data_IF_582577207222
#
_entry.id   IF_582577207222
#
_cell.length_a   1.000
_cell.length_b   1.000
_cell.length_c   1.000
_cell.angle_alpha   90.00
_cell.angle_beta   90.00
_cell.angle_gamma   90.00
#
_symmetry.space_group_name_H-M   'P 1'
#
loop_
_entity.id
_entity.type
_entity.pdbx_description
1 polymer ?
#
# COMPACT_ATOMS: atom_id res chain seq x y z
N UNK A 1 -11.66 4.35 -0.34
CA UNK A 1 -12.20 4.78 -2.37
C UNK A 1 -11.79 3.58 -2.40
N UNK A 2 -12.19 3.43 -4.04
CA UNK A 2 -11.58 2.68 -5.44
C UNK A 2 -11.70 2.84 -6.91
N UNK A 3 -10.81 3.06 -7.34
CA UNK A 3 -11.02 4.05 -8.62
C UNK A 3 -9.95 3.00 -9.53
N UNK A 4 -10.23 1.77 -10.50
CA UNK A 4 -9.35 1.10 -10.90
C UNK A 4 -9.34 1.55 -12.48
N UNK A 5 -10.19 2.28 -12.61
CA UNK A 5 -10.80 2.65 -14.26
C UNK A 5 -9.23 4.06 -14.52
N UNK A 6 -9.24 4.90 -13.84
CA UNK A 6 -8.37 5.66 -13.20
C UNK A 6 -6.65 5.28 -13.64
N UNK A 7 -6.58 3.88 -13.54
CA UNK A 7 -5.29 3.34 -13.79
C UNK A 7 -4.56 3.61 -15.04
N UNK A 8 -2.97 3.96 -14.85
CA UNK A 8 -2.49 4.25 -16.25
C UNK A 8 -1.71 3.16 -16.62
N UNK A 9 -2.34 1.95 -16.54
CA UNK A 9 -2.70 0.91 -17.36
C UNK A 9 -3.45 0.69 -18.47
N UNK A 10 -4.70 1.88 -17.84
CA UNK A 10 -6.05 1.67 -18.94
C UNK A 10 -5.79 3.01 -19.47
N UNK A 11 -5.74 3.85 -18.86
CA UNK A 11 -5.87 5.81 -19.31
C UNK A 11 -4.74 6.64 -19.23
N UNK A 12 -4.48 7.27 -20.15
CA UNK A 12 -3.40 8.59 -20.00
C UNK A 12 -3.48 8.99 -18.89
N UNK A 13 -2.45 9.95 -18.89
CA UNK A 13 -2.22 10.86 -17.59
C UNK A 13 -3.43 12.54 -18.07
N UNK A 14 -3.60 12.41 -19.69
CA UNK A 14 -4.23 13.65 -19.58
C UNK A 14 -5.38 13.37 -19.46
N UNK A 15 -5.88 12.27 -19.80
CA UNK A 15 -7.71 11.41 -19.81
C UNK A 15 -7.94 11.29 -18.30
N UNK A 16 -6.81 11.14 -17.64
CA UNK A 16 -6.92 11.75 -15.86
C UNK A 16 -7.32 12.63 -15.15
N UNK A 17 -6.69 13.31 -16.12
CA UNK A 17 -6.86 15.34 -15.17
C UNK A 17 -7.94 15.17 -15.79
N UNK A 18 -8.32 15.07 -17.20
CA UNK A 18 -9.56 15.69 -17.42
C UNK A 18 -10.71 15.07 -16.88
N UNK A 19 -10.86 13.93 -16.48
CA UNK A 19 -12.26 12.93 -16.50
C UNK A 19 -12.03 11.70 -15.15
N UNK A 20 -10.65 11.91 -14.15
CA UNK A 20 -11.18 11.42 -13.39
C UNK A 20 -10.79 12.46 -11.94
N UNK A 21 -9.73 12.79 -12.11
CA UNK A 21 -8.79 14.27 -10.99
C UNK A 21 -9.92 14.29 -10.64
N UNK A 22 -11.24 15.43 -11.67
CA UNK A 22 -12.43 16.25 -10.62
C UNK A 22 -12.81 15.61 -10.36
N UNK A 23 -13.85 14.67 -10.54
CA UNK A 23 -14.49 13.45 -9.79
C UNK A 23 -14.09 12.78 -8.52
N UNK A 24 -12.84 12.65 -8.66
CA UNK A 24 -12.32 12.33 -7.29
C UNK A 24 -12.58 13.07 -6.39
N UNK A 25 -11.72 14.59 -6.69
CA UNK A 25 -11.83 15.76 -5.85
C UNK A 25 -12.97 16.04 -5.38
N UNK A 26 -14.04 15.72 -6.21
CA UNK A 26 -15.51 16.61 -5.91
C UNK A 26 -15.98 15.35 -4.55
N UNK A 27 -15.86 13.74 -5.17
CA UNK A 27 -15.86 12.63 -4.03
C UNK A 27 -15.44 12.82 -2.71
N UNK A 28 -13.96 13.19 -3.13
CA UNK A 28 -13.12 13.60 -1.62
C UNK A 28 -13.74 14.38 -0.69
N UNK A 29 -14.21 15.27 -0.84
CA UNK A 29 -14.72 16.94 -0.68
C UNK A 29 -16.62 16.15 0.07
N UNK A 30 -16.97 15.97 -0.62
CA UNK A 30 -17.73 15.30 -0.41
C UNK A 30 -18.13 14.14 0.98
N UNK A 31 -17.50 12.93 0.70
CA UNK A 31 -17.12 12.17 1.53
C UNK A 31 -16.33 12.49 2.94
N UNK A 32 -15.36 14.04 3.07
CA UNK A 32 -15.08 14.80 3.90
C UNK A 32 -16.36 15.44 4.95
N UNK A 33 -16.83 15.85 4.38
CA UNK A 33 -18.17 16.85 4.95
C UNK A 33 -18.86 16.01 4.81
N UNK A 34 -19.39 14.88 4.92
CA UNK A 34 -20.20 14.18 5.17
C UNK A 34 -19.72 12.95 7.16
N UNK A 35 -18.46 12.78 6.59
CA UNK A 35 -17.89 11.82 7.65
C UNK A 35 -16.90 12.10 8.64
N UNK A 36 -16.43 14.03 8.45
CA UNK A 36 -15.71 14.17 9.35
C UNK A 36 -14.20 14.41 8.80
N UNK A 37 -13.99 13.46 7.79
CA UNK A 37 -12.75 12.73 7.33
C UNK A 37 -12.01 12.46 6.17
N UNK A 38 -11.16 12.64 5.42
CA UNK A 38 -10.82 12.24 4.26
C UNK A 38 -10.71 10.99 4.09
N UNK A 39 -11.19 10.77 2.66
CA UNK A 39 -10.87 9.04 2.65
C UNK A 39 -9.26 8.74 2.02
N UNK A 40 -8.65 8.10 1.81
CA UNK A 40 -7.90 7.16 1.29
C UNK A 40 -8.60 6.62 0.19
N UNK A 41 -7.49 6.60 -1.15
CA UNK A 41 -8.09 6.03 -2.41
C UNK A 41 -7.25 4.81 -2.86
N UNK A 42 -7.77 3.85 -3.31
CA UNK A 42 -6.83 2.77 -4.14
C UNK A 42 -7.29 2.55 -5.78
N UNK A 43 -6.12 2.52 -6.30
CA UNK A 43 -5.98 2.36 -7.98
C UNK A 43 -4.95 1.59 -8.39
N UNK A 44 -5.74 0.38 -8.86
CA UNK A 44 -4.95 -0.88 -9.48
C UNK A 44 -3.88 -0.33 -10.57
N UNK A 45 -2.91 -1.14 -10.96
CA UNK A 45 -1.89 -1.12 -11.71
C UNK A 45 -1.11 -0.19 -11.74
N UNK A 46 -0.38 0.69 -12.82
CA UNK A 46 0.32 1.73 -12.40
C UNK A 46 -0.41 3.18 -12.47
N UNK A 47 0.77 3.95 -11.44
CA UNK A 47 -0.15 5.71 -10.98
C UNK A 47 0.87 6.08 -10.36
N UNK A 48 2.07 5.72 -10.53
CA UNK A 48 3.49 6.63 -10.58
C UNK A 48 3.53 7.98 -10.84
N UNK A 49 2.98 8.05 -12.21
CA UNK A 49 2.35 9.07 -12.96
C UNK A 49 0.99 10.15 -12.31
N UNK A 50 0.70 9.85 -12.00
CA UNK A 50 -0.64 10.31 -11.06
C UNK A 50 -0.79 10.81 -9.74
N UNK A 51 0.31 10.50 -8.50
CA UNK A 51 0.24 10.27 -7.17
C UNK A 51 0.44 11.66 -7.15
N UNK A 52 1.04 12.85 -7.78
CA UNK A 52 1.00 14.53 -7.21
C UNK A 52 -0.69 14.85 -8.10
N UNK A 53 -1.21 14.40 -8.63
CA UNK A 53 -2.17 15.07 -9.57
C UNK A 53 -3.66 14.09 -8.00
N UNK A 54 -3.33 12.81 -7.32
CA UNK A 54 -4.09 12.54 -6.46
C UNK A 54 -3.70 12.88 -5.22
N UNK A 55 -2.99 13.55 -4.39
CA UNK A 55 -2.50 13.95 -3.67
C UNK A 55 -3.47 16.10 -3.51
N UNK A 56 -3.51 16.27 -4.93
CA UNK A 56 -4.16 17.70 -5.05
C UNK A 56 -5.68 17.49 -4.82
N UNK A 57 -6.08 15.99 -4.75
CA UNK A 57 -7.69 15.88 -4.92
C UNK A 57 -8.10 16.28 -3.32
N UNK A 58 -6.98 15.59 -2.21
CA UNK A 58 -6.62 15.99 -0.76
C UNK A 58 -6.81 14.80 -0.06
N UNK A 59 -6.83 13.67 -0.63
CA UNK A 59 -7.06 11.90 -0.34
C UNK A 59 -6.16 11.79 1.14
N UNK A 60 -6.37 11.29 2.03
CA UNK A 60 -5.51 11.18 3.18
C UNK A 60 -4.63 10.14 2.80
N UNK A 61 -4.64 9.07 2.17
CA UNK A 61 -4.44 8.35 1.76
C UNK A 61 -3.90 7.55 0.54
N UNK A 62 -2.98 6.95 -0.21
CA UNK A 62 -2.57 6.19 -1.22
C UNK A 62 -2.37 4.90 -1.06
N UNK A 63 -3.46 3.87 -1.50
CA UNK A 63 -3.35 2.46 -1.74
C UNK A 63 -2.87 1.95 -3.07
N UNK A 64 -1.63 1.48 -3.41
CA UNK A 64 -1.22 0.95 -4.78
C UNK A 64 -1.12 -0.30 -4.60
N UNK A 65 -1.17 -0.90 -6.01
CA UNK A 65 -0.75 -2.18 -6.76
C UNK A 65 0.71 -2.83 -6.64
N UNK A 66 1.10 -3.80 -6.71
CA UNK A 66 2.46 -4.49 -6.39
C UNK A 66 2.92 -4.24 -7.61
N UNK A 67 2.79 -3.60 -8.54
CA UNK A 67 3.20 -2.77 -9.73
C UNK A 67 4.30 -1.55 -9.33
N UNK A 68 3.60 -1.47 -8.32
CA UNK A 68 4.30 -0.29 -8.09
C UNK A 68 5.18 -0.32 -7.02
N UNK A 69 6.61 0.57 -7.25
CA UNK A 69 7.44 0.42 -5.76
C UNK A 69 7.12 1.25 -4.22
N UNK A 70 6.80 0.18 -3.39
CA UNK A 70 6.95 0.99 -2.12
C UNK A 70 7.45 2.06 -1.26
N UNK A 71 8.82 2.00 -1.98
CA UNK A 71 9.94 2.94 -1.46
C UNK A 71 10.01 4.19 -2.16
N UNK A 72 9.28 4.00 -3.70
CA UNK A 72 9.70 5.47 -4.40
C UNK A 72 7.84 6.17 -4.28
N UNK A 73 7.13 5.26 -3.79
CA UNK A 73 6.06 6.28 -3.12
C UNK A 73 5.94 6.50 -1.43
N UNK A 74 6.71 5.99 -0.58
CA UNK A 74 7.11 6.66 0.34
C UNK A 74 8.16 7.70 0.36
N UNK A 75 9.12 8.11 -0.49
CA UNK A 75 9.72 8.68 -1.02
C UNK A 75 8.72 9.91 -1.42
N UNK A 76 7.95 9.74 -2.30
CA UNK A 76 7.13 11.00 -3.29
C UNK A 76 5.55 11.70 -2.44
N UNK A 77 5.62 10.97 -1.82
CA UNK A 77 4.20 10.95 -1.18
C UNK A 77 4.21 10.69 0.52
N UNK A 78 4.87 10.28 1.38
CA UNK A 78 4.49 9.82 2.27
C UNK A 78 5.03 10.06 3.56
N UNK A 79 5.46 11.35 3.41
CA UNK A 79 5.30 13.36 4.29
C UNK A 79 4.16 13.33 4.40
N UNK A 80 3.32 13.19 3.24
CA UNK A 80 2.06 14.14 2.80
C UNK A 80 1.35 13.44 2.84
N UNK A 81 0.64 12.33 3.00
CA UNK A 81 -0.38 10.67 3.07
C UNK A 81 0.59 10.02 3.91
N UNK A 82 -1.11 8.77 4.80
CA UNK A 82 -0.74 7.43 4.79
C UNK A 82 -0.53 6.50 3.52
N UNK A 83 0.42 5.84 3.29
CA UNK A 83 0.58 4.83 2.01
C UNK A 83 0.65 3.38 2.76
N UNK A 84 -0.25 2.93 1.55
CA UNK A 84 -0.75 1.64 1.45
C UNK A 84 -0.72 0.19 0.67
N UNK A 85 0.02 -0.67 1.10
CA UNK A 85 0.19 -1.63 -0.43
C UNK A 85 1.35 -2.81 0.11
N UNK A 86 2.32 -3.49 -0.34
CA UNK A 86 1.26 -3.83 -1.83
C UNK A 86 2.03 -5.10 -1.80
N UNK A 87 2.29 -6.18 -1.27
CA UNK A 87 2.22 -7.52 -0.87
C UNK A 87 1.32 -8.57 -2.32
N UNK A 88 2.24 -9.07 -3.36
CA UNK A 88 1.66 -9.40 -4.60
C UNK A 88 0.53 -10.59 -4.50
N UNK A 89 -0.69 -10.73 -4.86
CA UNK A 89 -1.60 -10.77 -4.38
C UNK A 89 -2.12 -12.15 -5.10
N UNK A 90 -1.62 -12.61 -6.41
CA UNK A 90 -1.68 -13.77 -7.01
C UNK A 90 -0.22 -14.40 -6.77
N UNK A 91 0.97 -13.67 -7.30
CA UNK A 91 2.71 -14.81 -7.63
C UNK A 91 2.59 -14.86 -6.07
N UNK A 92 2.32 -14.27 -5.03
CA UNK A 92 2.89 -14.47 -3.44
C UNK A 92 1.66 -15.10 -3.02
N UNK A 93 0.71 -14.17 -2.56
CA UNK A 93 -0.08 -14.79 -1.47
C UNK A 93 -1.24 -16.17 -1.88
N UNK A 94 -1.36 -15.90 -3.10
CA UNK A 94 -2.06 -17.17 -3.67
C UNK A 94 -0.98 -18.49 -3.58
N UNK A 95 -0.29 -18.36 -5.00
CA UNK A 95 0.63 -18.78 -5.53
C UNK A 95 1.48 -19.36 -4.97
N UNK A 96 2.43 -18.72 -4.47
CA UNK A 96 4.07 -18.53 -3.39
C UNK A 96 3.56 -19.83 -2.31
N UNK A 97 4.46 -20.03 -2.01
CA UNK A 97 4.69 -20.87 -0.23
C UNK A 97 4.43 -19.38 0.64
N UNK A 98 4.46 -20.16 2.25
CA UNK A 98 4.39 -19.13 3.18
C UNK A 98 5.61 -18.77 3.74
N UNK A 99 7.03 -19.27 3.22
CA UNK A 99 7.82 -18.84 3.06
C UNK A 99 8.20 -17.51 2.39
N UNK A 100 7.52 -17.45 1.12
CA UNK A 100 7.51 -16.28 -0.36
C UNK A 100 6.53 -15.28 0.51
N UNK A 101 5.66 -15.78 0.84
CA UNK A 101 4.81 -14.32 1.93
C UNK A 101 5.63 -14.01 2.93
N UNK A 102 6.18 -14.75 3.86
CA UNK A 102 6.42 -14.18 4.69
C UNK A 102 8.15 -12.93 4.46
N UNK A 103 8.68 -13.65 3.79
CA UNK A 103 9.87 -12.73 3.04
C UNK A 103 9.09 -11.31 2.36
N UNK A 104 8.02 -11.70 1.33
CA UNK A 104 7.33 -10.28 0.69
C UNK A 104 7.03 -9.49 1.70
N UNK A 105 6.18 -9.87 2.76
CA UNK A 105 5.94 -9.05 3.89
C UNK A 105 6.60 -8.40 4.49
N UNK A 106 8.16 -8.82 4.84
CA UNK A 106 9.15 -8.28 5.76
C UNK A 106 9.90 -7.48 4.31
N UNK A 107 9.73 -7.39 3.17
CA UNK A 107 10.48 -6.32 2.31
C UNK A 107 9.71 -5.60 2.07
N UNK A 108 8.51 -5.54 2.12
CA UNK A 108 7.45 -4.67 2.08
C UNK A 108 7.51 -3.55 3.30
N UNK A 109 7.63 -4.24 4.63
CA UNK A 109 7.94 -3.36 5.72
C UNK A 109 9.29 -2.60 5.64
N UNK A 110 10.05 -3.50 5.14
CA UNK A 110 11.68 -2.69 5.13
C UNK A 110 11.59 -1.40 4.42
N UNK A 111 10.82 -1.75 3.00
CA UNK A 111 10.84 -0.23 2.15
C UNK A 111 9.78 0.86 2.43
N UNK A 112 8.86 0.71 3.27
CA UNK A 112 7.74 1.52 4.11
C UNK A 112 7.10 1.65 5.44
N UNK A 113 8.11 0.82 6.14
CA UNK A 113 7.43 0.84 7.79
C UNK A 113 7.53 1.57 8.41
N UNK A 114 8.52 2.90 7.74
CA UNK A 114 9.13 4.05 8.33
C UNK A 114 8.32 5.07 7.85
N UNK A 115 7.68 4.91 7.50
CA UNK A 115 6.37 6.30 6.57
C UNK A 115 6.18 7.60 7.41
N UNK A 116 6.44 8.68 7.06
CA UNK A 116 6.19 9.68 8.25
C UNK A 116 4.41 9.73 8.19
N UNK A 117 4.01 9.80 7.41
CA UNK A 117 2.53 9.97 7.22
C UNK A 117 1.58 8.16 8.06
N UNK A 118 2.40 7.36 8.49
CA UNK A 118 2.11 6.15 8.50
C UNK A 118 1.77 5.22 7.23
N UNK A 119 2.20 3.92 6.89
CA UNK A 119 1.98 2.64 6.66
C UNK A 119 1.14 1.69 6.85
N UNK A 120 0.30 1.26 6.04
CA UNK A 120 -0.46 -0.16 6.56
C UNK A 120 -0.28 -0.76 5.37
N UNK A 121 0.36 -2.35 5.96
CA UNK A 121 0.39 -3.35 5.73
C UNK A 121 -0.81 -4.07 4.36
N UNK A 122 -0.75 -3.93 3.47
CA UNK A 122 -1.83 -4.90 2.67
C UNK A 122 -1.21 -5.85 1.34
N UNK A 123 -2.21 -6.67 1.07
CA UNK A 123 -1.34 -6.98 -0.49
C UNK A 123 -2.01 -5.61 -1.33
N UNK A 124 -1.40 -5.75 -2.76
CA UNK A 124 -1.41 -4.80 -3.68
C UNK A 124 -2.88 -4.79 -4.51
N UNK A 125 -3.75 -5.77 -4.14
CA UNK A 125 -5.20 -5.80 -4.71
C UNK A 125 -5.93 -6.76 -3.56
N UNK A 126 -7.09 -6.82 -4.10
CA UNK A 126 -7.69 -8.09 -3.84
C UNK A 126 -7.41 -9.42 -3.95
N UNK A 127 -7.33 -10.12 -2.57
CA UNK A 127 -6.71 -12.06 -2.54
C UNK A 127 -7.22 -12.64 -3.56
N UNK A 128 -7.43 -13.68 -4.42
CA UNK A 128 -8.11 -13.96 -5.57
C UNK A 128 -8.94 -14.91 -4.56
N UNK A 129 -10.06 -15.54 -5.13
CA UNK A 129 -10.72 -16.88 -4.50
C UNK A 129 -9.50 -17.87 -4.66
N UNK A 130 -9.83 -18.47 -3.24
CA UNK A 130 -8.71 -19.81 -3.43
C UNK A 130 -7.44 -19.55 -2.96
N UNK A 131 -6.98 -18.98 -2.38
CA UNK A 131 -5.55 -18.56 -1.88
C UNK A 131 -5.43 -19.09 -0.65
N UNK A 132 -4.54 -19.66 -0.14
CA UNK A 132 -4.23 -20.71 0.95
C UNK A 132 -4.19 -20.21 1.84
N UNK A 133 -5.33 -20.75 3.01
CA UNK A 133 -5.27 -20.38 3.87
C UNK A 133 -4.03 -19.97 5.47
N UNK A 134 -3.17 -21.17 4.89
CA UNK A 134 -1.60 -20.68 5.21
C UNK A 134 -0.85 -20.03 4.62
N UNK A 135 -1.13 -19.26 3.69
CA UNK A 135 -0.39 -17.92 3.08
C UNK A 135 -0.67 -16.87 3.68
N UNK A 136 -2.37 -17.02 4.18
CA UNK A 136 -3.05 -15.82 5.11
C UNK A 136 -2.28 -15.92 5.85
N UNK A 137 -2.55 -17.05 7.00
CA UNK A 137 -1.81 -16.94 8.28
C UNK A 137 -0.16 -16.85 8.64
N UNK A 138 0.78 -17.04 7.17
CA UNK A 138 1.69 -16.66 7.07
C UNK A 138 1.83 -15.32 7.14
N UNK A 139 0.99 -14.24 6.25
CA UNK A 139 1.09 -12.80 6.18
C UNK A 139 1.01 -12.30 7.52
N UNK A 140 -0.19 -12.83 8.41
CA UNK A 140 -0.49 -12.03 9.30
C UNK A 140 0.58 -12.23 10.41
N UNK A 141 1.52 -13.33 10.69
CA UNK A 141 1.99 -13.71 11.57
C UNK A 141 3.45 -12.87 11.09
N UNK A 142 4.04 -12.59 9.90
CA UNK A 142 4.54 -11.87 9.27
C UNK A 142 4.39 -10.91 9.55
N UNK A 143 3.54 -10.22 9.34
CA UNK A 143 2.83 -8.93 10.05
C UNK A 143 3.48 -8.42 11.59
N UNK A 144 3.04 -9.15 12.33
CA UNK A 144 2.97 -9.08 13.60
C UNK A 144 4.50 -9.33 14.23
N UNK A 145 5.31 -9.87 13.37
CA UNK A 145 6.67 -10.31 13.39
C UNK A 145 7.64 -9.25 13.25
N UNK A 146 7.82 -8.92 12.11
CA UNK A 146 8.13 -7.45 11.71
C UNK A 146 7.96 -5.72 11.25
N UNK A 147 6.15 -5.98 12.01
CA UNK A 147 6.09 -4.72 11.96
C UNK A 147 5.78 -4.33 13.50
N UNK A 148 6.49 -5.50 14.29
CA UNK A 148 6.38 -5.06 15.69
C UNK A 148 7.25 -3.47 16.63
N UNK A 149 6.41 -2.73 17.50
CA UNK A 149 6.84 -1.33 17.67
C UNK A 149 6.90 -0.77 16.39
N UNK A 150 5.94 -0.72 15.41
CA UNK A 150 5.73 0.42 14.39
C UNK A 150 5.14 1.78 14.90
N UNK A 151 5.97 2.27 13.94
CA UNK A 151 5.89 3.98 14.84
C UNK A 151 5.76 4.87 13.33
N UNK A 152 5.22 5.94 13.08
CA UNK A 152 4.95 6.77 12.27
C UNK A 152 6.75 7.34 12.45
N UNK A 153 7.05 7.48 10.85
CA UNK A 153 8.46 7.74 10.97
C UNK A 153 9.35 6.58 11.40
N UNK A 154 9.46 6.07 11.67
CA UNK A 154 10.43 5.02 12.49
C UNK A 154 10.28 3.75 12.29
N UNK A 155 11.49 2.89 11.87
CA UNK A 155 11.52 1.64 11.28
C UNK A 155 10.91 1.07 12.74
N UNK A 156 10.01 -0.52 12.28
CA UNK A 156 10.05 -1.17 12.51
C UNK A 156 11.09 -1.66 13.60
N UNK A 157 11.00 -2.22 15.10
CA UNK A 157 11.49 -3.11 15.88
C UNK A 157 11.86 -4.33 15.56
N UNK A 158 10.79 -4.84 15.27
CA UNK A 158 10.48 -6.89 14.96
C UNK A 158 11.44 -6.61 13.38
N UNK A 159 11.63 -5.69 12.84
CA UNK A 159 12.71 -5.64 11.63
C UNK A 159 13.94 -5.45 11.79
N UNK A 160 14.41 -4.35 12.53
CA UNK A 160 15.70 -4.60 13.09
C UNK A 160 16.01 -5.81 13.42
N UNK A 161 15.78 -6.27 14.64
CA UNK A 161 15.95 -7.69 15.15
C UNK A 161 16.00 -8.54 14.44
N UNK A 162 15.14 -8.89 13.73
CA UNK A 162 15.54 -9.76 12.43
C UNK A 162 16.38 -10.24 11.64
N UNK A 163 17.22 -8.65 11.42
CA UNK A 163 18.48 -8.55 10.68
C UNK A 163 19.72 -8.74 11.90
N UNK A 164 19.40 -8.94 12.49
CA UNK A 164 20.81 -9.79 13.71
C UNK A 164 21.39 -11.31 13.62
N UNK A 165 22.52 -11.59 13.42
CA UNK A 165 22.84 -12.46 13.17
C UNK A 165 22.50 -13.20 14.53
N UNK A 166 21.71 -14.17 14.62
CA UNK A 166 21.42 -15.12 15.58
C UNK A 166 19.71 -14.72 15.86
N UNK A 167 18.89 -14.21 15.50
CA UNK A 167 17.32 -13.94 15.78
C UNK A 167 16.33 -15.02 15.64
N UNK A 168 16.88 -15.98 15.51
CA UNK A 168 16.51 -17.27 15.41
C UNK A 168 16.57 -18.77 15.19
N UNK A 169 17.23 -19.07 16.44
CA UNK A 169 17.29 -20.25 17.38
C UNK A 169 16.06 -20.65 18.90
#
# INVERSE_FOLDING_TARGET
MSDPLSSGTLIGLKVFREFGKPYIAELVRALTELTGAAPGIHICGKTRDRWEDLLETGVSGLSVDNQESMEALKNACGDRVAISGNVPPVEVVRDGSPEDVMAAVRECIRQSGDSPRGFLLSPGCTLPVGTPRENITAFMNAASIYGRGAQKGRPCLGLLESSQPGAFR
#
